data_IF_828414090189
#
_entry.id   IF_828414090189
#
_cell.length_a   1.000
_cell.length_b   1.000
_cell.length_c   1.000
_cell.angle_alpha   90.00
_cell.angle_beta   90.00
_cell.angle_gamma   90.00
#
_symmetry.space_group_name_H-M   'P 1'
#
loop_
_entity.id
_entity.type
_entity.pdbx_description
1 polymer ?
#
# COMPACT_ATOMS: atom_id res chain seq x y z
N UNK A 1 8.80 46.89 -25.70
CA UNK A 1 8.55 45.38 -25.61
C UNK A 1 7.61 44.56 -26.08
N UNK A 2 7.98 43.35 -26.72
CA UNK A 2 7.03 42.22 -27.45
C UNK A 2 6.79 41.34 -26.30
N UNK A 3 5.38 41.82 -26.32
CA UNK A 3 4.44 40.91 -25.60
C UNK A 3 4.67 39.69 -25.99
N UNK A 4 5.48 38.59 -24.78
CA UNK A 4 5.36 37.08 -25.67
C UNK A 4 4.47 36.48 -24.53
N UNK A 5 3.23 35.68 -25.58
CA UNK A 5 2.32 35.03 -25.16
C UNK A 5 2.85 34.08 -24.52
N UNK A 6 1.81 33.62 -23.34
CA UNK A 6 1.97 32.38 -22.64
C UNK A 6 2.55 31.02 -23.40
N UNK A 7 2.08 30.60 -24.16
CA UNK A 7 1.77 29.74 -25.31
C UNK A 7 3.74 29.60 -25.84
N UNK A 8 4.13 30.86 -26.31
CA UNK A 8 5.37 31.10 -26.66
C UNK A 8 6.21 30.90 -25.71
N UNK A 9 6.30 31.87 -24.46
CA UNK A 9 7.08 31.24 -23.57
C UNK A 9 6.95 29.61 -22.86
N UNK A 10 6.04 29.30 -22.84
CA UNK A 10 5.76 27.33 -22.82
C UNK A 10 6.35 26.78 -23.54
N UNK A 11 6.52 26.97 -24.96
CA UNK A 11 7.00 26.78 -26.40
C UNK A 11 8.85 26.79 -25.75
N UNK A 12 9.42 28.19 -25.23
CA UNK A 12 10.54 28.26 -25.05
C UNK A 12 11.13 27.37 -24.14
N UNK A 13 10.32 27.20 -22.80
CA UNK A 13 10.42 26.45 -21.71
C UNK A 13 10.64 24.89 -22.30
N UNK A 14 9.95 24.86 -23.20
CA UNK A 14 10.02 23.32 -23.93
C UNK A 14 11.59 23.01 -24.06
N UNK A 15 11.72 23.67 -25.17
CA UNK A 15 13.05 24.13 -26.09
C UNK A 15 14.17 23.76 -24.72
N UNK A 16 14.24 24.59 -23.65
CA UNK A 16 15.35 24.80 -23.06
C UNK A 16 15.09 23.75 -21.98
N UNK A 17 13.68 22.83 -21.86
CA UNK A 17 13.95 21.73 -21.08
C UNK A 17 14.40 20.67 -21.41
N UNK A 18 14.63 20.59 -23.04
CA UNK A 18 15.29 19.51 -24.04
C UNK A 18 16.56 19.59 -24.05
N UNK A 19 17.28 20.78 -23.90
CA UNK A 19 18.32 21.30 -23.67
C UNK A 19 18.88 21.13 -22.52
N UNK A 20 18.23 20.84 -21.48
CA UNK A 20 18.71 20.11 -20.20
C UNK A 20 19.09 21.96 -19.37
N UNK A 21 18.49 22.80 -19.58
CA UNK A 21 18.48 23.99 -18.96
C UNK A 21 17.37 24.47 -17.82
N UNK A 22 17.66 23.10 -17.01
CA UNK A 22 16.24 23.37 -16.30
C UNK A 22 15.93 24.85 -15.37
N UNK A 23 17.07 25.46 -14.59
CA UNK A 23 16.76 26.13 -14.01
C UNK A 23 16.29 27.82 -15.57
N UNK A 24 16.95 27.89 -16.85
CA UNK A 24 16.17 28.46 -17.62
C UNK A 24 14.83 28.15 -17.85
N UNK A 25 14.21 26.95 -18.04
CA UNK A 25 13.11 26.89 -17.48
C UNK A 25 12.26 26.93 -17.05
N UNK A 26 12.64 26.66 -16.12
CA UNK A 26 11.39 27.11 -14.61
C UNK A 26 11.40 28.79 -14.65
N UNK A 27 12.17 29.70 -15.39
CA UNK A 27 11.63 30.93 -15.46
C UNK A 27 11.01 31.08 -16.56
N UNK A 28 11.25 30.28 -17.50
CA UNK A 28 10.01 30.51 -18.61
C UNK A 28 8.72 30.24 -18.44
N UNK A 29 8.15 28.89 -17.07
CA UNK A 29 7.27 28.62 -17.24
C UNK A 29 7.07 29.29 -16.03
N UNK A 30 7.34 30.06 -14.96
CA UNK A 30 6.89 30.88 -13.98
C UNK A 30 6.31 32.35 -14.87
N UNK A 31 6.80 32.69 -15.61
CA UNK A 31 6.50 33.79 -16.21
C UNK A 31 5.03 33.83 -16.90
N UNK A 32 4.96 32.63 -17.60
CA UNK A 32 3.97 31.72 -18.30
C UNK A 32 2.73 31.63 -17.58
N UNK A 33 2.80 31.36 -16.35
CA UNK A 33 1.95 31.02 -15.48
C UNK A 33 1.26 32.45 -15.04
N UNK A 34 2.38 33.15 -14.47
CA UNK A 34 2.14 34.29 -14.40
C UNK A 34 1.11 35.23 -15.06
N UNK A 35 1.09 34.88 -16.61
CA UNK A 35 0.20 36.36 -17.46
C UNK A 35 -0.53 34.81 -17.84
N UNK A 36 -0.94 33.62 -17.28
CA UNK A 36 -1.81 32.60 -16.99
C UNK A 36 -2.70 33.35 -16.07
N UNK A 37 -2.69 33.61 -15.21
CA UNK A 37 -2.90 33.88 -13.71
C UNK A 37 -3.76 35.11 -13.90
N UNK A 38 -2.98 36.22 -14.44
CA UNK A 38 -2.86 37.90 -14.94
C UNK A 38 -4.51 37.65 -15.83
N UNK A 39 -4.90 36.82 -16.77
CA UNK A 39 -5.60 36.80 -17.57
C UNK A 39 -6.94 36.20 -17.13
N UNK A 40 -7.93 36.28 -16.69
CA UNK A 40 -9.19 36.08 -16.19
C UNK A 40 -9.86 34.98 -16.60
N UNK A 41 -9.70 34.85 -18.17
CA UNK A 41 -9.95 33.22 -19.57
C UNK A 41 -8.64 32.59 -19.18
N UNK A 42 -8.13 32.53 -18.38
CA UNK A 42 -6.56 31.84 -18.42
C UNK A 42 -7.12 30.19 -18.72
N UNK A 43 -6.99 29.42 -19.67
CA UNK A 43 -7.30 28.40 -19.78
C UNK A 43 -7.24 27.18 -19.22
N UNK A 44 -7.87 26.23 -18.16
CA UNK A 44 -7.31 25.30 -17.19
C UNK A 44 -5.93 24.60 -18.22
N UNK A 45 -6.47 24.15 -19.36
CA UNK A 45 -5.49 23.06 -20.34
C UNK A 45 -4.46 23.89 -20.81
N UNK A 46 -4.19 25.11 -20.33
CA UNK A 46 -3.18 25.85 -20.43
C UNK A 46 -1.75 25.86 -19.65
N UNK A 47 -2.75 25.64 -18.09
CA UNK A 47 -2.20 25.71 -16.67
C UNK A 47 -1.64 24.51 -16.25
N UNK A 48 -2.13 23.51 -16.76
CA UNK A 48 -1.88 22.45 -16.05
C UNK A 48 -0.76 21.65 -16.71
N UNK A 49 -0.31 21.96 -17.83
CA UNK A 49 1.16 21.03 -18.18
C UNK A 49 2.00 22.45 -17.86
N UNK A 50 1.88 23.67 -17.93
CA UNK A 50 2.56 24.47 -17.35
C UNK A 50 2.86 24.47 -16.06
N UNK A 51 2.04 24.11 -14.85
CA UNK A 51 2.72 23.77 -13.67
C UNK A 51 3.31 22.84 -13.50
N UNK A 52 2.85 21.27 -14.34
CA UNK A 52 3.54 20.56 -14.17
C UNK A 52 4.86 20.52 -15.04
N UNK A 53 5.25 21.48 -15.89
CA UNK A 53 6.58 21.42 -16.43
C UNK A 53 7.29 22.05 -15.40
N UNK A 54 6.89 23.28 -14.82
CA UNK A 54 7.28 24.03 -13.34
C UNK A 54 7.75 23.04 -12.67
N UNK A 55 6.77 22.39 -11.94
CA UNK A 55 7.24 20.99 -11.04
C UNK A 55 8.37 20.53 -11.81
N UNK A 56 8.79 20.12 -12.73
CA UNK A 56 9.82 19.41 -13.09
C UNK A 56 10.76 20.01 -12.97
N UNK A 57 10.92 20.69 -13.53
CA UNK A 57 12.53 21.70 -13.65
C UNK A 57 12.62 22.15 -12.34
N UNK A 58 12.33 22.65 -11.10
CA UNK A 58 12.12 22.45 -9.61
C UNK A 58 12.52 21.39 -8.94
N UNK A 59 12.16 20.19 -9.27
CA UNK A 59 12.66 18.60 -8.90
C UNK A 59 14.28 18.79 -9.55
N UNK A 60 14.10 18.93 -10.48
CA UNK A 60 15.05 18.41 -11.50
C UNK A 60 15.98 19.68 -11.09
N UNK A 61 16.16 20.93 -10.76
CA UNK A 61 17.43 21.71 -9.73
C UNK A 61 17.64 21.83 -8.12
N UNK A 62 16.24 21.18 -7.85
CA UNK A 62 16.26 21.41 -6.27
C UNK A 62 16.14 22.63 -5.63
N UNK A 63 15.88 23.37 -6.10
CA UNK A 63 15.06 25.17 -5.79
C UNK A 63 13.84 25.17 -5.87
N UNK A 64 13.03 25.86 -4.21
CA UNK A 64 11.54 25.85 -4.28
C UNK A 64 11.04 24.94 -4.29
N UNK A 65 11.62 23.38 -3.54
CA UNK A 65 10.80 22.21 -3.34
C UNK A 65 9.39 22.41 -3.17
N UNK A 66 9.23 23.64 -2.12
CA UNK A 66 8.44 23.82 -1.32
C UNK A 66 7.27 24.44 -2.43
N UNK A 67 7.44 24.90 -3.30
CA UNK A 67 6.15 25.01 -4.55
C UNK A 67 5.85 24.09 -5.37
N UNK A 68 6.80 23.16 -5.68
CA UNK A 68 6.20 22.18 -6.16
C UNK A 68 5.19 21.03 -5.86
N UNK A 69 4.95 21.39 -4.62
CA UNK A 69 3.42 20.59 -3.37
C UNK A 69 2.81 21.39 -3.67
N UNK A 70 2.74 22.80 -3.77
CA UNK A 70 1.66 23.49 -4.37
C UNK A 70 1.01 23.74 -5.70
N UNK A 71 2.45 23.40 -6.53
CA UNK A 71 2.02 23.77 -8.19
C UNK A 71 1.32 22.16 -8.53
N UNK A 72 1.62 20.83 -7.87
CA UNK A 72 1.26 19.67 -7.82
C UNK A 72 -0.14 20.09 -7.23
N UNK A 73 -0.61 20.16 -5.89
CA UNK A 73 -1.46 20.51 -5.36
C UNK A 73 -2.79 20.91 -5.94
N UNK A 74 -2.71 21.99 -6.95
CA UNK A 74 -3.50 22.89 -7.51
C UNK A 74 -3.85 21.97 -9.13
N UNK A 75 -3.29 21.16 -9.58
CA UNK A 75 -3.17 20.38 -10.55
C UNK A 75 -4.15 19.49 -9.73
N UNK A 76 -4.08 18.30 -9.03
CA UNK A 76 -4.79 17.56 -8.27
C UNK A 76 -5.83 18.30 -8.22
N UNK A 77 -6.34 19.20 -7.51
CA UNK A 77 -7.94 20.11 -7.66
C UNK A 77 -8.59 19.73 -8.89
N UNK A 78 -7.84 19.86 -9.59
CA UNK A 78 -8.42 20.00 -11.25
C UNK A 78 -8.67 18.69 -11.79
N UNK A 79 -7.51 17.83 -11.81
CA UNK A 79 -7.13 16.14 -12.19
C UNK A 79 -6.60 15.45 -10.84
N UNK A 80 -7.55 15.13 -9.81
CA UNK A 80 -7.31 13.75 -8.82
C UNK A 80 -6.19 12.59 -9.13
N UNK A 81 -6.74 12.07 -10.73
CA UNK A 81 -6.08 11.36 -11.54
C UNK A 81 -4.90 11.45 -12.32
N UNK A 82 -4.39 12.30 -12.02
CA UNK A 82 -3.35 12.92 -12.15
C UNK A 82 -1.79 12.36 -11.97
N UNK A 83 -1.28 11.23 -13.12
CA UNK A 83 -0.31 10.07 -12.05
C UNK A 83 0.80 11.09 -12.26
N UNK A 84 0.85 11.78 -13.10
CA UNK A 84 2.69 12.88 -12.56
C UNK A 84 2.77 13.82 -11.79
N UNK A 85 1.48 14.76 -11.52
CA UNK A 85 1.58 15.38 -10.45
C UNK A 85 1.88 14.69 -9.14
N UNK A 86 0.84 13.26 -8.77
CA UNK A 86 0.83 12.50 -7.82
C UNK A 86 2.39 12.41 -7.65
N UNK A 87 3.12 11.98 -8.55
CA UNK A 87 4.56 11.34 -8.53
C UNK A 87 5.48 12.90 -8.00
N UNK A 88 5.32 13.75 -8.98
CA UNK A 88 6.32 14.79 -8.34
C UNK A 88 5.63 15.62 -6.99
N UNK A 89 4.72 15.48 -6.35
CA UNK A 89 4.15 15.59 -5.23
C UNK A 89 5.15 14.85 -3.89
N UNK A 90 4.63 13.54 -4.25
CA UNK A 90 5.51 12.29 -3.46
C UNK A 90 7.08 12.80 -3.23
N UNK A 91 7.77 12.75 -4.95
CA UNK A 91 9.19 13.09 -4.94
C UNK A 91 9.79 14.40 -3.97
N UNK A 92 8.62 15.50 -3.93
CA UNK A 92 8.36 17.11 -3.14
C UNK A 92 8.57 16.90 -1.81
N UNK A 93 7.74 16.10 -1.55
CA UNK A 93 7.28 15.68 0.18
C UNK A 93 8.32 14.81 0.59
N UNK A 94 8.96 14.08 0.15
CA UNK A 94 10.46 13.22 0.16
C UNK A 94 11.53 14.02 0.57
N UNK A 95 11.61 15.15 -0.33
CA UNK A 95 12.85 15.89 -0.04
C UNK A 95 12.61 17.37 1.28
N UNK A 96 11.82 17.45 1.43
CA UNK A 96 11.20 18.45 2.03
C UNK A 96 11.11 17.31 3.44
N UNK A 97 10.64 16.33 3.58
CA UNK A 97 10.75 15.45 5.13
C UNK A 97 12.32 14.91 5.34
N UNK A 98 13.40 14.94 4.65
CA UNK A 98 14.51 14.74 4.70
C UNK A 98 15.35 16.72 5.47
N UNK A 99 14.95 17.70 5.26
CA UNK A 99 15.37 18.88 5.53
C UNK A 99 14.44 19.25 6.74
N UNK A 100 13.32 18.69 6.80
CA UNK A 100 12.53 18.68 8.59
C UNK A 100 13.05 17.94 9.48
N UNK A 101 13.08 18.14 10.78
CA UNK A 101 12.94 17.21 11.58
C UNK A 101 12.38 16.50 12.07
N UNK A 102 11.43 16.41 11.75
CA UNK A 102 9.55 15.96 12.00
C UNK A 102 8.91 15.24 10.66
N UNK A 103 9.75 14.17 9.98
CA UNK A 103 9.53 14.51 8.57
C UNK A 103 8.54 13.52 8.08
N UNK A 104 8.08 12.30 9.56
CA UNK A 104 7.59 11.46 9.21
C UNK A 104 5.65 11.58 8.87
N UNK A 105 5.22 12.54 9.15
CA UNK A 105 3.93 12.81 8.63
C UNK A 105 4.12 13.22 6.94
N UNK A 106 4.86 13.78 6.64
CA UNK A 106 5.36 14.25 4.74
C UNK A 106 5.64 12.79 4.40
N UNK A 107 6.78 12.39 5.04
CA UNK A 107 7.01 10.60 4.46
C UNK A 107 5.32 9.91 4.63
N UNK A 108 4.81 9.67 5.22
CA UNK A 108 3.37 9.33 4.76
C UNK A 108 2.46 9.49 3.92
N UNK A 109 2.67 11.35 4.02
CA UNK A 109 1.77 11.87 2.57
C UNK A 109 2.57 11.44 1.31
N UNK A 110 4.12 11.35 1.67
CA UNK A 110 4.59 10.96 0.28
C UNK A 110 4.67 9.21 0.03
N UNK A 111 4.09 8.91 0.93
CA UNK A 111 3.85 7.09 0.18
C UNK A 111 2.66 7.18 0.04
N UNK A 112 1.40 7.86 0.38
CA UNK A 112 0.23 8.09 -0.09
C UNK A 112 -0.12 8.00 -1.40
N UNK A 113 1.01 9.23 -1.85
CA UNK A 113 0.79 10.03 -3.58
C UNK A 113 1.38 8.95 -4.27
N UNK A 114 2.71 8.33 -3.87
CA UNK A 114 3.56 7.28 -4.80
C UNK A 114 2.99 6.22 -4.96
N UNK A 115 2.33 5.71 -3.73
CA UNK A 115 1.23 4.35 -4.38
C UNK A 115 0.19 4.66 -5.24
N UNK A 116 -0.70 5.68 -5.43
CA UNK A 116 -1.48 6.08 -5.61
C UNK A 116 -1.13 6.59 -7.76
N UNK A 117 -0.08 6.95 -7.35
CA UNK A 117 0.83 7.30 -8.96
C UNK A 117 0.81 5.67 -9.40
N UNK A 118 1.46 4.89 -8.56
CA UNK A 118 1.79 3.49 -8.80
C UNK A 118 0.63 2.35 -9.60
N UNK A 119 -0.32 2.83 -8.81
CA UNK A 119 -1.41 2.24 -9.25
C UNK A 119 -2.35 2.43 -10.63
N UNK A 120 -1.75 3.76 -11.39
CA UNK A 120 -2.01 4.47 -12.31
C UNK A 120 -0.89 4.28 -13.37
N UNK A 121 0.28 4.34 -12.99
CA UNK A 121 1.32 3.66 -13.80
C UNK A 121 1.96 2.58 -13.59
N UNK A 122 1.88 1.15 -13.49
CA UNK A 122 2.32 0.74 -12.49
C UNK A 122 4.00 -0.06 -13.54
N UNK A 123 3.73 0.25 -14.48
CA UNK A 123 5.19 0.04 -15.52
C UNK A 123 6.47 1.21 -15.22
N UNK A 124 5.92 2.20 -14.77
CA UNK A 124 6.66 3.63 -14.43
C UNK A 124 7.83 2.91 -13.49
N UNK A 125 9.26 3.36 -14.04
CA UNK A 125 10.49 2.83 -13.37
C UNK A 125 10.53 3.71 -12.34
N UNK A 126 10.60 4.60 -12.05
CA UNK A 126 10.70 6.19 -11.44
C UNK A 126 9.83 6.31 -10.25
N UNK A 127 8.24 5.41 -10.63
CA UNK A 127 7.41 5.84 -9.48
C UNK A 127 7.96 4.32 -8.48
N UNK A 128 8.40 3.08 -8.87
CA UNK A 128 8.83 2.48 -8.18
C UNK A 128 10.39 2.49 -7.24
N UNK A 129 11.17 3.48 -8.31
CA UNK A 129 12.40 3.78 -7.37
C UNK A 129 12.02 4.87 -6.67
N UNK A 130 11.50 5.33 -6.53
CA UNK A 130 10.73 7.07 -5.55
C UNK A 130 9.83 6.00 -4.19
N UNK A 131 9.24 4.96 -4.67
CA UNK A 131 8.85 4.10 -3.45
C UNK A 131 9.77 3.05 -2.71
N UNK A 132 10.39 2.89 -3.50
CA UNK A 132 11.86 2.19 -2.78
C UNK A 132 12.50 3.30 -1.52
N UNK A 133 12.93 4.05 -2.41
CA UNK A 133 13.88 5.44 -1.52
C UNK A 133 13.32 5.72 -0.38
N UNK A 134 11.56 5.85 -0.77
CA UNK A 134 11.00 6.41 0.65
C UNK A 134 10.49 5.25 1.45
N UNK A 135 11.08 3.73 1.39
CA UNK A 135 10.23 3.26 2.27
C UNK A 135 11.77 2.85 3.29
N UNK A 136 12.98 3.10 2.68
CA UNK A 136 14.27 3.11 3.48
C UNK A 136 14.24 4.24 4.12
N UNK A 137 13.44 5.81 3.56
CA UNK A 137 13.58 6.73 4.36
C UNK A 137 12.52 6.58 5.85
N UNK A 138 11.58 6.27 5.64
CA UNK A 138 10.29 5.66 6.91
C UNK A 138 11.37 4.68 7.85
N UNK A 139 11.84 3.64 7.25
CA UNK A 139 12.96 2.58 8.66
C UNK A 139 13.65 3.17 8.81
N UNK A 140 14.52 4.24 8.72
CA UNK A 140 15.66 4.77 8.90
C UNK A 140 14.96 6.40 9.95
N UNK A 141 14.14 6.76 10.06
CA UNK A 141 13.42 7.21 10.68
C UNK A 141 12.74 6.73 12.35
N UNK A 142 12.28 5.59 11.77
CA UNK A 142 11.67 4.14 12.80
C UNK A 142 13.59 4.05 14.06
N UNK A 143 13.84 3.86 12.94
CA UNK A 143 15.82 3.54 13.76
C UNK A 143 16.12 4.57 14.53
N UNK A 144 15.81 6.05 14.33
CA UNK A 144 16.52 7.10 14.99
C UNK A 144 15.46 7.38 15.42
N UNK A 145 14.11 7.18 15.84
CA UNK A 145 13.20 7.96 17.14
C UNK A 145 12.92 7.44 18.51
N UNK A 146 13.57 6.45 18.29
CA UNK A 146 13.44 5.72 19.99
C UNK A 146 15.06 4.97 20.28
N UNK A 147 15.60 5.65 20.90
CA UNK A 147 16.89 4.50 21.47
C UNK A 147 16.08 3.46 22.53
N UNK A 148 16.23 2.41 22.15
CA UNK A 148 15.49 1.15 22.91
C UNK A 148 14.50 0.25 22.22
N UNK A 149 13.89 1.08 20.85
CA UNK A 149 13.00 0.27 20.30
C UNK A 149 13.34 -0.85 19.52
N UNK A 150 14.81 -0.86 19.01
CA UNK A 150 15.38 -2.18 18.56
C UNK A 150 14.80 -3.24 19.80
N UNK A 151 14.97 -3.06 20.85
CA UNK A 151 15.12 -4.18 21.84
C UNK A 151 13.56 -4.39 22.21
N UNK A 152 12.63 -3.49 22.04
CA UNK A 152 10.95 -4.45 22.05
C UNK A 152 10.79 -4.39 21.20
N UNK A 153 10.82 -4.22 19.62
CA UNK A 153 10.55 -5.03 18.39
C UNK A 153 11.23 -6.29 18.32
N UNK A 154 12.51 -5.93 19.20
CA UNK A 154 13.01 -7.47 18.99
C UNK A 154 12.02 -8.30 20.05
N UNK A 155 11.35 -7.72 21.11
CA UNK A 155 10.75 -8.15 21.92
C UNK A 155 8.99 -8.37 21.71
N UNK A 156 8.43 -7.81 20.73
CA UNK A 156 7.20 -8.16 20.03
C UNK A 156 7.40 -8.94 18.94
N UNK A 157 8.30 -9.30 18.43
CA UNK A 157 8.84 -10.30 17.26
C UNK A 157 9.38 -11.23 17.45
N UNK A 158 10.37 -11.82 18.83
CA UNK A 158 10.90 -12.48 19.57
C UNK A 158 10.10 -12.56 21.01
N UNK A 159 9.86 -13.98 20.92
CA UNK A 159 8.96 -14.47 22.15
C UNK A 159 7.81 -14.79 22.50
N UNK A 160 6.93 -14.72 21.04
CA UNK A 160 5.95 -14.99 21.22
C UNK A 160 6.25 -16.83 21.68
N UNK A 161 6.19 -17.13 22.51
CA UNK A 161 6.60 -18.82 22.35
C UNK A 161 4.66 -19.01 21.42
N UNK A 162 5.45 -19.43 20.13
CA UNK A 162 4.83 -19.98 19.48
C UNK A 162 3.82 -21.67 20.39
N UNK A 163 2.47 -21.14 20.85
CA UNK A 163 2.01 -22.13 21.21
C UNK A 163 2.28 -23.62 20.29
N UNK A 164 3.17 -24.47 20.62
CA UNK A 164 3.64 -25.21 20.09
C UNK A 164 2.85 -26.29 19.48
N UNK A 165 2.95 -25.96 18.15
CA UNK A 165 2.18 -26.84 16.77
C UNK A 165 1.65 -27.69 17.23
N UNK A 166 0.36 -27.56 17.93
CA UNK A 166 -0.66 -28.91 18.37
C UNK A 166 -0.41 -30.01 17.48
N UNK A 167 0.25 -31.12 17.93
CA UNK A 167 0.46 -32.24 16.43
C UNK A 167 -0.36 -32.36 15.92
N UNK A 168 0.03 -32.66 14.62
CA UNK A 168 -0.72 -32.99 13.58
C UNK A 168 -1.44 -34.03 13.84
N UNK A 169 -3.27 -33.87 13.88
CA UNK A 169 -4.02 -34.89 14.17
C UNK A 169 -4.06 -36.00 13.10
N UNK A 170 -3.82 -37.28 13.99
CA UNK A 170 -3.81 -38.60 12.52
C UNK A 170 -3.98 -38.58 11.52
N UNK A 171 -3.96 -38.23 10.36
CA UNK A 171 -4.50 -38.52 9.01
C UNK A 171 -5.09 -40.03 8.71
N UNK A 172 -5.57 -40.81 9.54
CA UNK A 172 -5.70 -41.83 9.24
C UNK A 172 -5.85 -42.71 7.49
N UNK A 173 -5.00 -43.28 7.47
CA UNK A 173 -4.16 -43.88 6.00
C UNK A 173 -5.66 -45.15 5.04
N UNK A 174 -6.67 -45.15 5.81
CA UNK A 174 -7.39 -46.10 5.15
C UNK A 174 -8.76 -45.62 4.74
N UNK A 175 -8.83 -45.91 3.31
CA UNK A 175 -10.69 -45.42 3.33
C UNK A 175 -11.32 -46.70 3.15
N UNK A 176 -12.74 -46.24 2.75
CA UNK A 176 -13.92 -46.03 3.83
C UNK A 176 -14.26 -47.57 4.81
N UNK A 177 -14.76 -47.74 5.48
CA UNK A 177 -15.01 -47.01 6.76
C UNK A 177 -15.09 -46.92 8.47
N UNK A 178 -13.80 -46.03 8.52
CA UNK A 178 -13.22 -45.33 10.09
C UNK A 178 -14.04 -45.82 10.58
N UNK A 179 -14.44 -46.65 11.82
CA UNK A 179 -14.99 -47.25 13.11
C UNK A 179 -14.28 -45.90 14.21
N UNK A 180 -15.42 -45.28 14.79
CA UNK A 180 -14.64 -44.69 15.92
C UNK A 180 -13.53 -45.19 16.91
N UNK A 181 -12.24 -44.83 16.96
CA UNK A 181 -11.26 -45.19 17.81
C UNK A 181 -11.76 -44.98 19.24
N UNK A 182 -11.82 -45.59 20.14
CA UNK A 182 -12.18 -45.51 21.60
C UNK A 182 -12.25 -44.51 22.14
N UNK A 183 -11.14 -43.98 22.00
CA UNK A 183 -11.11 -42.38 22.48
C UNK A 183 -11.95 -41.24 21.92
N UNK A 184 -12.73 -41.58 21.04
CA UNK A 184 -13.50 -40.41 20.38
C UNK A 184 -13.16 -39.20 19.31
N UNK A 185 -11.65 -39.67 19.11
CA UNK A 185 -11.55 -38.34 18.18
C UNK A 185 -12.03 -38.90 16.58
N UNK A 186 -12.87 -38.17 15.89
CA UNK A 186 -13.16 -38.37 14.60
C UNK A 186 -12.25 -37.84 13.61
N UNK A 187 -11.48 -38.45 12.80
CA UNK A 187 -10.76 -38.54 11.77
C UNK A 187 -11.25 -38.00 10.79
N UNK A 188 -10.61 -37.05 9.33
CA UNK A 188 -11.14 -36.98 8.16
C UNK A 188 -12.31 -35.97 8.04
N UNK A 189 -13.23 -36.22 7.07
CA UNK A 189 -14.28 -34.71 7.07
C UNK A 189 -15.10 -34.36 8.23
N UNK A 190 -14.99 -35.65 9.04
CA UNK A 190 -15.65 -35.29 10.41
C UNK A 190 -14.87 -34.61 11.40
N UNK A 191 -14.15 -35.35 11.56
CA UNK A 191 -12.94 -34.59 12.56
C UNK A 191 -12.98 -33.10 12.22
N UNK A 192 -12.19 -32.66 10.75
CA UNK A 192 -12.29 -31.25 10.23
C UNK A 192 -13.57 -30.33 10.72
N UNK A 193 -14.86 -30.69 10.23
CA UNK A 193 -16.05 -30.99 10.51
C UNK A 193 -15.95 -29.95 12.21
N UNK A 194 -15.55 -30.79 13.27
CA UNK A 194 -16.44 -30.76 14.36
C UNK A 194 -15.01 -29.79 14.69
N UNK A 195 -13.58 -29.43 14.08
CA UNK A 195 -12.53 -28.65 14.65
C UNK A 195 -12.95 -27.44 14.09
N UNK A 196 -13.24 -27.54 13.04
CA UNK A 196 -14.12 -26.00 12.24
C UNK A 196 -15.00 -25.34 12.85
N UNK A 197 -16.34 -26.61 13.20
CA UNK A 197 -17.45 -25.81 14.01
C UNK A 197 -16.60 -24.92 15.59
N UNK A 198 -15.79 -26.09 15.69
CA UNK A 198 -15.20 -25.06 17.72
C UNK A 198 -14.84 -23.91 17.06
N UNK A 199 -13.62 -23.52 15.88
CA UNK A 199 -12.98 -22.74 15.59
C UNK A 199 -14.11 -21.42 15.36
N UNK A 200 -15.08 -21.81 14.56
CA UNK A 200 -15.65 -20.83 14.14
C UNK A 200 -16.92 -20.17 15.14
N UNK A 201 -17.26 -21.31 16.10
CA UNK A 201 -17.93 -21.23 17.35
C UNK A 201 -19.45 -21.19 16.81
N UNK A 202 -19.24 -21.94 15.88
CA UNK A 202 -21.20 -22.13 15.44
C UNK A 202 -21.67 -23.54 15.19
N UNK A 203 -22.46 -24.11 15.15
CA UNK A 203 -22.85 -25.62 15.23
C UNK A 203 -22.57 -26.34 14.10
N UNK A 204 -21.27 -27.73 14.51
CA UNK A 204 -21.56 -28.86 13.37
C UNK A 204 -21.78 -28.81 11.93
N UNK A 205 -23.88 -28.46 12.32
CA UNK A 205 -25.33 -28.37 10.85
C UNK A 205 -24.62 -27.48 10.22
N UNK A 206 -24.18 -26.51 10.31
CA UNK A 206 -23.83 -25.32 9.58
C UNK A 206 -22.60 -25.39 9.04
N UNK A 207 -21.59 -26.06 9.63
CA UNK A 207 -20.34 -26.00 9.14
C UNK A 207 -20.49 -27.32 8.20
N UNK A 208 -20.77 -28.05 7.96
CA UNK A 208 -21.03 -29.40 7.10
C UNK A 208 -22.48 -28.65 5.71
N UNK A 209 -23.13 -27.40 5.90
CA UNK A 209 -23.77 -27.44 4.94
C UNK A 209 -22.87 -26.81 3.28
N UNK A 210 -22.32 -27.76 2.62
CA UNK A 210 -21.61 -27.63 1.39
C UNK A 210 -22.59 -26.83 0.43
N UNK A 211 -22.56 -25.69 -0.30
CA UNK A 211 -22.91 -24.85 -1.02
C UNK A 211 -23.54 -25.53 -2.49
N UNK A 212 -24.69 -25.68 -2.70
CA UNK A 212 -25.15 -26.34 -4.27
C UNK A 212 -24.48 -25.94 -5.04
N UNK A 213 -23.86 -24.71 -5.36
CA UNK A 213 -22.71 -23.84 -6.66
C UNK A 213 -21.69 -23.63 -6.06
N UNK A 214 -20.56 -23.46 -6.47
CA UNK A 214 -19.68 -22.69 -5.90
C UNK A 214 -19.49 -21.33 -6.35
N UNK A 215 -20.54 -20.67 -7.48
CA UNK A 215 -20.97 -19.31 -7.30
C UNK A 215 -21.82 -18.79 -5.84
N UNK A 216 -22.52 -19.53 -5.23
CA UNK A 216 -23.74 -19.52 -4.23
C UNK A 216 -22.34 -19.40 -3.05
N UNK A 217 -22.47 -18.12 -2.07
CA UNK A 217 -21.76 -17.88 -1.03
C UNK A 217 -22.10 -18.64 0.53
N UNK A 218 -23.01 -19.37 -0.28
CA UNK A 218 -23.58 -20.13 1.20
C UNK A 218 -23.78 -19.44 2.24
N UNK A 219 -24.68 -20.43 3.22
CA UNK A 219 -25.67 -19.93 4.30
C UNK A 219 -24.67 -19.61 5.58
N UNK A 220 -23.16 -20.51 5.73
CA UNK A 220 -22.61 -20.48 6.66
C UNK A 220 -21.33 -18.39 6.92
N UNK A 221 -22.02 -18.09 6.07
CA UNK A 221 -20.67 -16.59 6.56
C UNK A 221 -22.10 -15.81 6.96
N UNK A 222 -23.53 -15.96 6.78
CA UNK A 222 -24.31 -15.42 7.55
C UNK A 222 -24.39 -15.38 9.07
N UNK A 223 -24.31 -16.97 9.36
CA UNK A 223 -24.34 -17.61 10.34
C UNK A 223 -23.28 -17.28 11.18
N UNK A 224 -22.51 -17.18 10.60
CA UNK A 224 -20.74 -16.04 11.61
C UNK A 224 -21.13 -14.37 11.30
N UNK A 225 -21.51 -14.31 10.54
CA UNK A 225 -21.73 -12.21 10.84
C UNK A 225 -23.33 -12.60 12.01
N UNK A 226 -24.14 -13.42 12.21
CA UNK A 226 -25.41 -13.50 12.96
C UNK A 226 -24.43 -13.89 14.59
N UNK A 227 -23.92 -15.10 14.70
CA UNK A 227 -23.31 -15.32 15.87
C UNK A 227 -21.89 -14.47 16.29
N UNK A 228 -21.28 -13.61 15.50
CA UNK A 228 -20.26 -12.87 16.02
C UNK A 228 -21.16 -11.19 16.46
N UNK A 229 -22.26 -11.44 16.55
CA UNK A 229 -23.13 -9.98 16.82
C UNK A 229 -22.46 -10.19 18.42
N UNK A 230 -22.01 -9.76 19.04
CA UNK A 230 -21.51 -8.89 20.31
C UNK A 230 -21.83 -7.78 20.17
N UNK A 231 -22.04 -6.98 21.36
CA UNK A 231 -22.11 -5.41 21.47
C UNK A 231 -21.65 -4.54 21.08
N UNK A 232 -20.24 -4.62 20.27
CA UNK A 232 -19.13 -3.39 20.24
C UNK A 232 -18.81 -3.98 18.14
N UNK A 233 -20.09 -4.16 17.77
CA UNK A 233 -20.41 -3.72 16.70
C UNK A 233 -20.82 -2.42 16.41
N UNK A 234 -19.93 -1.26 15.97
CA UNK A 234 -19.75 -0.13 16.58
C UNK A 234 -18.96 0.73 17.33
N UNK A 235 -17.67 0.15 17.24
CA UNK A 235 -16.77 0.78 17.74
C UNK A 235 -16.57 1.63 16.44
N UNK A 236 -17.26 2.84 16.15
CA UNK A 236 -16.45 4.12 15.45
C UNK A 236 -14.85 3.83 15.29
N UNK A 237 -14.51 3.50 14.33
CA UNK A 237 -13.14 3.83 13.84
C UNK A 237 -12.45 5.30 13.35
N UNK A 238 -13.46 5.69 13.94
CA UNK A 238 -13.07 7.72 14.52
C UNK A 238 -12.58 7.61 15.40
N UNK A 239 -12.16 6.64 16.73
CA UNK A 239 -11.60 7.33 17.82
C UNK A 239 -10.04 6.22 17.97
N UNK A 240 -9.87 5.90 16.67
CA UNK A 240 -8.05 5.19 16.30
C UNK A 240 -7.60 6.54 16.53
N UNK A 241 -6.44 6.39 17.24
CA UNK A 241 -5.62 7.41 16.94
C UNK A 241 -4.62 7.37 15.47
N UNK A 242 -4.53 8.55 15.04
CA UNK A 242 -3.43 8.53 13.71
C UNK A 242 -2.57 8.05 13.99
N UNK A 243 -1.60 7.13 15.04
CA UNK A 243 -0.68 6.39 15.37
C UNK A 243 -0.77 5.05 15.26
N UNK A 244 -2.41 4.65 15.60
CA UNK A 244 -3.05 3.16 15.43
C UNK A 244 -3.31 3.22 14.00
N UNK A 245 -3.54 3.60 13.60
CA UNK A 245 -4.33 3.29 12.32
C UNK A 245 -3.08 3.73 11.24
N UNK A 246 -1.92 3.78 11.53
CA UNK A 246 -0.78 3.77 10.71
C UNK A 246 -0.57 2.28 11.19
N UNK A 247 -0.12 2.19 11.98
CA UNK A 247 0.29 0.84 12.73
C UNK A 247 -0.68 -0.33 11.91
N UNK A 248 -1.93 0.14 11.85
CA UNK A 248 -3.24 -1.25 11.25
C UNK A 248 -2.57 -0.89 9.70
N UNK A 249 -2.52 0.03 9.07
CA UNK A 249 -2.11 0.01 7.67
C UNK A 249 -0.72 -0.38 7.30
N UNK A 250 -0.23 -0.28 8.06
CA UNK A 250 1.44 -1.27 7.75
C UNK A 250 1.16 -2.80 8.25
N UNK A 251 0.47 -2.96 8.74
CA UNK A 251 0.26 -4.67 8.81
C UNK A 251 -0.49 -5.60 8.04
N UNK A 252 -1.62 -3.75 7.43
CA UNK A 252 -1.87 -4.93 6.03
C UNK A 252 -1.18 -4.36 4.80
N UNK A 253 -0.28 -3.92 4.62
CA UNK A 253 0.30 -3.79 3.67
C UNK A 253 1.46 -4.46 3.74
N UNK A 254 2.00 -5.11 5.00
CA UNK A 254 2.75 -5.92 5.29
C UNK A 254 2.54 -7.99 4.81
N UNK A 255 1.13 -8.08 5.03
CA UNK A 255 0.29 -8.81 4.66
C UNK A 255 -0.47 -8.94 3.21
N UNK A 256 -0.88 -7.51 2.70
CA UNK A 256 -1.40 -7.80 1.22
C UNK A 256 0.26 -7.62 0.31
N UNK A 257 0.91 -8.06 0.94
CA UNK A 257 2.09 -7.85 -0.29
C UNK A 257 1.60 -9.03 -1.33
N UNK A 258 1.29 -8.63 -2.97
CA UNK A 258 0.57 -10.42 -4.10
C UNK A 258 1.67 -11.49 -3.63
N UNK A 259 1.06 -12.72 -3.15
CA UNK A 259 2.03 -13.98 -2.93
C UNK A 259 2.08 -13.81 -4.57
N UNK A 260 3.72 -13.62 -5.22
CA UNK A 260 4.73 -13.76 -6.00
C UNK A 260 4.00 -15.06 -6.75
N UNK A 261 3.54 -14.92 -7.54
CA UNK A 261 3.06 -16.36 -8.44
C UNK A 261 3.83 -17.08 -9.05
N UNK A 262 4.22 -18.06 -8.74
CA UNK A 262 5.01 -18.95 -9.24
C UNK A 262 5.21 -19.22 -10.39
N UNK A 263 6.54 -18.65 -11.12
CA UNK A 263 6.89 -18.83 -12.19
C UNK A 263 6.73 -19.86 -13.17
N UNK A 264 6.28 -20.91 -12.52
CA UNK A 264 5.41 -22.05 -12.73
C UNK A 264 4.63 -22.53 -12.13
N UNK A 265 3.49 -23.74 -12.74
CA UNK A 265 2.28 -24.06 -11.83
C UNK A 265 3.04 -24.95 -11.33
N UNK A 266 2.83 -25.21 -9.86
CA UNK A 266 2.98 -26.09 -9.14
C UNK A 266 2.02 -26.69 -8.17
N UNK A 267 2.00 -28.26 -8.02
CA UNK A 267 0.98 -28.66 -7.47
C UNK A 267 1.11 -28.59 -6.48
N UNK A 268 -0.22 -28.82 -5.84
CA UNK A 268 -0.23 -28.77 -4.29
C UNK A 268 0.96 -30.01 -3.49
N UNK A 269 0.90 -30.90 -3.97
CA UNK A 269 1.93 -31.64 -3.58
C UNK A 269 3.60 -31.34 -3.36
N UNK A 270 3.90 -30.43 -4.00
CA UNK A 270 5.36 -29.84 -4.90
C UNK A 270 5.23 -29.12 -3.54
N UNK A 271 3.99 -27.84 -3.84
CA UNK A 271 4.25 -26.88 -2.72
C UNK A 271 4.35 -27.25 -1.10
N UNK A 272 3.40 -28.38 -0.71
CA UNK A 272 3.95 -28.78 0.62
C UNK A 272 5.02 -29.60 0.62
N UNK A 273 5.82 -30.11 -0.19
CA UNK A 273 7.07 -30.78 0.28
C UNK A 273 7.89 -29.42 0.19
N UNK A 274 7.84 -28.68 -0.56
CA UNK A 274 9.19 -26.86 -0.34
C UNK A 274 8.90 -26.19 0.70
N UNK A 275 7.50 -26.30 1.46
CA UNK A 275 7.29 -25.68 2.65
C UNK A 275 8.05 -26.75 4.14
N UNK A 276 7.80 -28.16 3.81
CA UNK A 276 7.93 -29.13 4.82
C UNK A 276 10.10 -28.85 4.74
N UNK A 277 10.46 -28.90 3.27
CA UNK A 277 11.84 -28.96 3.46
C UNK A 277 12.59 -26.98 3.83
N UNK A 278 11.96 -26.32 3.31
CA UNK A 278 12.22 -24.71 4.09
C UNK A 278 12.23 -24.82 5.69
N UNK A 279 11.03 -25.77 6.04
CA UNK A 279 10.87 -25.90 7.90
C UNK A 279 11.84 -26.42 8.53
N UNK A 280 12.21 -27.67 8.23
CA UNK A 280 13.30 -28.39 8.61
C UNK A 280 14.63 -28.13 8.83
N UNK A 281 15.11 -26.90 7.44
CA UNK A 281 16.03 -26.30 7.84
C UNK A 281 16.38 -24.87 8.57
N UNK A 282 15.14 -24.73 9.20
CA UNK A 282 15.08 -23.09 10.30
C UNK A 282 14.89 -23.48 11.90
#
# INVERSE_FOLDING_TARGET
MQETSPCSLREKGNQLFEAQQFAAAAECYAEALAKIKADLDGSEDLQIPVRLNLAACLLRTGARIEEVEDLCGEVLSLQPSNAKALFRRGCARQILAKREGDGRPMLQAAKKDLLQAAKLEPQNRQVRLALKDLQEALAEQLESGVPGVSSILGRLYGDKEVAAPVAPVPVCSELPPCRPDPVGQSCGKTGWNADRAQWLRVPEAEVTQEPSDFEEDGCLLEVIRSSRSHPNEGKDLSDMSEDEREQLEDCLDSTEKPYPQPKRPVTLTQAVRCAEELWEDA
#
